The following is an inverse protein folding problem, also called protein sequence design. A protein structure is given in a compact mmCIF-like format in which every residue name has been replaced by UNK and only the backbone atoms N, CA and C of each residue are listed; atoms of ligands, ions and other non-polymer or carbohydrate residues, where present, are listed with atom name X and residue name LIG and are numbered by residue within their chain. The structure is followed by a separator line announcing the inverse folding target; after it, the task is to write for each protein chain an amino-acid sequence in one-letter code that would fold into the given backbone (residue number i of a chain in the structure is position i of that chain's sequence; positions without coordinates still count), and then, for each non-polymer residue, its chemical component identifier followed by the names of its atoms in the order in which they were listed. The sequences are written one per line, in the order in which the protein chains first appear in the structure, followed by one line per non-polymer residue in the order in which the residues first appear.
data_IF_993857165378
#
_entry.id   IF_993857165378
#
_cell.length_a   1.000
_cell.length_b   1.000
_cell.length_c   1.000
_cell.angle_alpha   90.00
_cell.angle_beta   90.00
_cell.angle_gamma   90.00
#
_symmetry.space_group_name_H-M   'P 1'
#
loop_
_entity.id
_entity.type
_entity.pdbx_description
1 polymer ?
#
# COMPACT_ATOMS: atom_id res chain seq x y z
N UNK A 1 50.13 -19.25 6.29
CA UNK A 1 48.39 -19.71 6.02
C UNK A 1 47.50 -18.98 6.26
N UNK A 2 47.54 -17.45 5.74
CA UNK A 2 46.87 -15.99 6.11
C UNK A 2 45.36 -16.53 6.38
N UNK A 3 44.64 -16.64 7.90
CA UNK A 3 43.54 -16.60 7.59
C UNK A 3 42.68 -15.62 7.16
N UNK A 4 41.92 -15.51 5.80
CA UNK A 4 41.09 -14.67 5.40
C UNK A 4 39.80 -14.73 6.36
N UNK A 5 40.29 -13.22 7.25
CA UNK A 5 39.12 -13.10 7.75
C UNK A 5 37.93 -12.66 7.42
N UNK A 6 36.85 -13.08 6.84
CA UNK A 6 35.89 -13.21 5.84
C UNK A 6 34.90 -12.16 6.93
N UNK A 7 34.91 -10.72 6.67
CA UNK A 7 33.70 -10.05 7.69
C UNK A 7 32.26 -11.20 7.53
N UNK A 8 31.66 -10.91 8.61
CA UNK A 8 30.72 -11.91 8.35
C UNK A 8 30.02 -10.35 7.27
N UNK A 9 29.05 -10.71 6.45
CA UNK A 9 28.39 -10.47 5.15
C UNK A 9 26.84 -10.15 6.56
N UNK A 10 26.81 -8.84 6.57
CA UNK A 10 25.46 -8.48 7.83
C UNK A 10 24.37 -8.92 6.24
N UNK A 11 23.90 -9.63 6.63
CA UNK A 11 22.91 -9.86 5.36
C UNK A 11 21.47 -9.18 6.23
N UNK A 12 20.99 -8.60 5.25
CA UNK A 12 20.31 -7.20 5.68
C UNK A 12 18.40 -8.21 5.40
N UNK A 13 18.04 -8.63 6.52
CA UNK A 13 16.68 -9.06 6.86
C UNK A 13 15.50 -8.51 7.03
N UNK A 14 15.07 -8.42 5.89
CA UNK A 14 13.78 -7.41 5.65
C UNK A 14 12.53 -8.14 5.73
N UNK A 15 11.39 -7.85 6.95
CA UNK A 15 10.47 -8.68 6.65
C UNK A 15 9.41 -7.46 5.86
N UNK A 16 8.50 -8.14 5.03
CA UNK A 16 7.50 -7.74 4.78
C UNK A 16 5.79 -8.01 5.19
N UNK A 17 5.22 -7.07 5.59
CA UNK A 17 3.81 -7.22 6.07
C UNK A 17 3.07 -6.58 5.88
N UNK A 18 2.15 -7.36 4.26
CA UNK A 18 1.12 -6.83 3.39
C UNK A 18 0.00 -6.58 4.56
N UNK A 19 -1.18 -5.85 4.02
CA UNK A 19 -2.22 -6.00 4.28
C UNK A 19 -2.87 -7.37 3.85
N UNK A 20 -3.87 -8.26 4.19
CA UNK A 20 -4.19 -9.17 3.79
C UNK A 20 -5.25 -9.30 2.62
N UNK A 21 -5.04 -8.62 1.73
CA UNK A 21 -6.01 -8.93 0.61
C UNK A 21 -5.33 -8.70 -0.74
N UNK A 22 -5.66 -9.41 -1.81
CA UNK A 22 -4.63 -9.24 -3.09
C UNK A 22 -4.57 -8.27 -3.81
N UNK A 23 -4.89 -6.97 -3.25
CA UNK A 23 -4.70 -5.62 -4.17
C UNK A 23 -3.52 -5.17 -3.60
N UNK A 24 -2.90 -5.76 -2.13
CA UNK A 24 -2.27 -5.20 -1.31
C UNK A 24 -0.93 -6.18 -1.65
N UNK A 25 -1.28 -7.64 -1.37
CA UNK A 25 0.07 -8.22 -1.36
C UNK A 25 0.95 -7.88 -2.65
N UNK A 26 0.00 -8.23 -3.85
CA UNK A 26 0.67 -8.54 -4.79
C UNK A 26 1.76 -6.75 -5.52
N UNK A 27 1.16 -6.11 -4.98
CA UNK A 27 1.97 -4.71 -5.72
C UNK A 27 3.40 -4.80 -4.23
N UNK A 28 3.58 -5.59 -2.97
CA UNK A 28 4.27 -5.61 -2.44
C UNK A 28 5.14 -6.46 -2.30
N UNK A 29 4.63 -7.48 -2.89
CA UNK A 29 5.45 -8.84 -3.40
C UNK A 29 6.02 -8.26 -4.28
N UNK A 30 5.86 -7.51 -5.35
CA UNK A 30 6.38 -6.91 -6.49
C UNK A 30 7.36 -6.37 -6.46
N UNK A 31 7.27 -5.17 -5.33
CA UNK A 31 8.28 -4.30 -4.67
C UNK A 31 9.81 -5.40 -4.16
N UNK A 32 9.02 -6.07 -3.01
CA UNK A 32 10.03 -7.19 -2.54
C UNK A 32 10.99 -7.53 -3.33
N UNK A 33 10.46 -8.85 -5.16
CA UNK A 33 11.49 -8.84 -5.90
C UNK A 33 12.25 -7.97 -6.40
N UNK A 34 11.56 -7.13 -6.61
CA UNK A 34 12.77 -5.80 -7.12
C UNK A 34 13.85 -5.57 -6.11
N UNK A 35 13.77 -5.47 -5.03
CA UNK A 35 14.76 -5.32 -3.72
C UNK A 35 15.57 -6.69 -3.99
N UNK A 36 14.68 -7.79 -3.84
CA UNK A 36 15.75 -8.83 -3.85
C UNK A 36 16.27 -9.40 -5.29
N UNK A 37 16.05 -8.80 -6.37
CA UNK A 37 16.99 -8.67 -7.37
C UNK A 37 18.52 -8.08 -7.39
N UNK A 38 18.57 -6.49 -7.10
CA UNK A 38 19.18 -5.63 -6.64
C UNK A 38 20.48 -5.96 -5.85
N UNK A 39 20.52 -6.61 -4.61
CA UNK A 39 21.22 -7.21 -4.11
C UNK A 39 20.91 -8.63 -3.29
N UNK A 40 21.99 -9.73 -3.53
CA UNK A 40 21.88 -11.08 -3.16
C UNK A 40 22.09 -10.93 -1.42
N UNK A 41 22.63 -9.83 -0.73
CA UNK A 41 22.63 -9.73 0.58
C UNK A 41 21.37 -9.63 1.72
N UNK A 42 20.36 -8.90 0.35
CA UNK A 42 18.67 -8.79 1.11
C UNK A 42 18.27 -10.18 1.00
N UNK A 43 17.88 -10.56 2.42
CA UNK A 43 16.91 -11.65 2.63
C UNK A 43 16.06 -11.42 3.08
N UNK A 44 14.76 -11.54 2.41
CA UNK A 44 13.14 -11.20 2.65
C UNK A 44 12.40 -11.80 3.14
N UNK A 45 11.64 -12.36 4.32
CA UNK A 45 10.52 -12.62 4.93
C UNK A 45 8.85 -12.37 4.63
N UNK A 46 8.52 -12.68 3.08
CA UNK A 46 7.26 -11.80 2.96
C UNK A 46 6.29 -12.64 4.02
N UNK A 47 5.29 -11.67 5.09
CA UNK A 47 4.51 -12.55 6.02
C UNK A 47 3.34 -12.64 5.07
N UNK A 48 2.32 -13.71 5.74
CA UNK A 48 1.15 -14.09 5.13
C UNK A 48 -0.12 -14.75 5.98
N UNK A 49 -0.82 -15.14 6.05
CA UNK A 49 -1.70 -15.53 6.70
C UNK A 49 -1.63 -17.12 6.11
N UNK A 50 -1.38 -18.49 7.33
CA UNK A 50 -1.73 -19.31 6.84
C UNK A 50 -2.58 -19.83 5.43
N UNK A 51 -3.84 -19.07 5.55
CA UNK A 51 -4.83 -18.97 4.07
C UNK A 51 -4.08 -18.83 2.97
N UNK A 52 -3.53 -17.29 3.20
CA UNK A 52 -2.99 -16.87 2.19
C UNK A 52 -1.71 -17.35 1.72
N UNK A 53 -1.02 -18.34 2.06
CA UNK A 53 0.20 -19.16 1.94
C UNK A 53 -0.77 -20.67 1.08
N UNK A 54 -1.73 -20.96 1.43
CA UNK A 54 -2.69 -21.93 0.43
C UNK A 54 -2.87 -21.09 -0.88
N UNK A 55 -3.18 -19.71 -0.91
CA UNK A 55 -3.31 -19.24 -2.21
C UNK A 55 -2.07 -18.89 -3.36
N UNK A 56 -0.54 -18.77 -3.00
CA UNK A 56 0.63 -18.20 -3.24
C UNK A 56 1.74 -19.28 -2.51
N UNK A 57 1.72 -20.08 -1.84
CA UNK A 57 2.87 -20.72 -1.61
C UNK A 57 3.76 -21.52 -2.84
N UNK A 58 3.06 -21.84 -4.09
CA UNK A 58 3.64 -22.80 -5.32
C UNK A 58 4.06 -21.31 -6.47
N UNK A 59 3.80 -20.18 -5.86
CA UNK A 59 4.03 -18.91 -6.71
C UNK A 59 5.38 -18.91 -7.15
N UNK A 60 5.99 -18.62 -8.41
CA UNK A 60 7.85 -18.59 -8.48
C UNK A 60 8.11 -17.79 -7.99
N UNK A 61 9.09 -17.38 -6.66
CA UNK A 61 9.98 -16.65 -6.35
C UNK A 61 11.18 -16.67 -6.28
N UNK A 62 11.98 -15.54 -6.32
CA UNK A 62 13.06 -15.35 -6.43
C UNK A 62 13.71 -16.04 -4.62
N UNK A 63 15.20 -16.83 -4.81
CA UNK A 63 15.07 -17.67 -3.60
C UNK A 63 15.78 -16.94 -2.10
N UNK A 64 15.85 -15.59 -2.57
CA UNK A 64 16.15 -14.43 -1.28
C UNK A 64 14.81 -14.13 -0.71
N UNK A 65 13.68 -14.67 -1.15
CA UNK A 65 11.96 -14.66 -0.66
C UNK A 65 12.17 -15.91 -0.39
N UNK A 66 11.75 -15.69 1.28
CA UNK A 66 11.09 -16.63 1.85
C UNK A 66 9.52 -16.47 2.46
N UNK A 67 8.34 -17.22 2.61
CA UNK A 67 7.43 -16.74 3.58
C UNK A 67 7.36 -16.99 4.64
N UNK A 68 7.10 -15.96 5.39
CA UNK A 68 6.69 -16.00 6.82
C UNK A 68 5.49 -16.67 6.93
N UNK A 69 4.83 -17.62 7.44
CA UNK A 69 3.57 -17.46 7.83
C UNK A 69 3.01 -17.36 9.24
N UNK A 70 1.98 -16.71 9.79
CA UNK A 70 0.72 -16.57 10.67
C UNK A 70 -0.32 -17.17 10.85
N UNK A 71 -1.00 -17.58 11.80
CA UNK A 71 -2.25 -17.95 12.12
C UNK A 71 -3.21 -17.37 11.67
N UNK A 72 -4.28 -18.32 10.97
CA UNK A 72 -5.37 -17.35 10.01
C UNK A 72 -6.96 -17.10 11.23
N UNK A 73 -6.09 -15.60 11.86
CA UNK A 73 -6.91 -15.16 12.92
C UNK A 73 -8.15 -14.21 12.04
N UNK A 74 -8.12 -14.04 10.66
CA UNK A 74 -9.36 -12.91 10.31
C UNK A 74 -9.72 -14.07 9.96
N UNK A 75 -11.15 -13.52 9.02
CA UNK A 75 -12.00 -14.16 8.27
C UNK A 75 -11.50 -14.18 7.11
N UNK A 76 -12.35 -15.43 6.40
CA UNK A 76 -11.22 -15.42 5.01
C UNK A 76 -11.21 -14.28 4.08
N UNK A 77 -10.33 -13.71 3.15
CA UNK A 77 -10.27 -13.19 1.66
C UNK A 77 -11.37 -13.17 1.09
N UNK A 78 -11.63 -14.65 0.88
CA UNK A 78 -12.69 -15.35 -0.37
C UNK A 78 -14.37 -14.42 0.29
N UNK A 79 -14.92 -14.47 1.07
CA UNK A 79 -15.99 -13.63 1.82
C UNK A 79 -15.56 -12.18 2.49
N UNK A 80 -14.43 -11.76 2.71
CA UNK A 80 -14.47 -10.23 3.13
C UNK A 80 -15.31 -9.04 2.42
N UNK A 81 -15.36 -9.56 1.43
CA UNK A 81 -16.34 -8.38 0.77
C UNK A 81 -17.90 -8.04 1.02
N UNK A 82 -18.69 -9.40 1.94
CA UNK A 82 -19.50 -9.40 2.57
C UNK A 82 -19.64 -8.98 4.01
N UNK A 83 -18.28 -8.41 4.78
CA UNK A 83 -18.17 -8.03 6.06
C UNK A 83 -16.77 -6.85 5.86
N UNK A 84 -16.48 -6.02 5.03
CA UNK A 84 -15.26 -5.63 5.14
C UNK A 84 -14.55 -4.76 6.63
N UNK A 85 -16.00 -4.20 7.09
CA UNK A 85 -15.68 -4.10 8.30
C UNK A 85 -15.24 -5.04 9.73
N UNK A 86 -15.93 -6.02 10.20
CA UNK A 86 -15.73 -7.05 10.69
C UNK A 86 -13.97 -7.47 9.94
N UNK A 87 -13.61 -7.75 8.81
CA UNK A 87 -12.73 -8.23 8.20
C UNK A 87 -11.44 -7.47 8.63
N UNK A 88 -11.72 -5.73 8.26
CA UNK A 88 -10.12 -4.96 8.43
C UNK A 88 -10.54 -5.16 10.23
N UNK A 89 -11.51 -4.87 11.26
CA UNK A 89 -11.20 -5.20 12.60
C UNK A 89 -10.64 -6.34 13.20
N UNK A 90 -10.41 -7.02 12.45
CA UNK A 90 -9.83 -8.19 12.97
C UNK A 90 -8.15 -8.06 12.43
N UNK A 91 -8.17 -7.62 10.99
CA UNK A 91 -7.05 -7.21 10.78
C UNK A 91 -6.14 -6.76 11.72
N UNK A 92 -6.97 -5.44 12.05
CA UNK A 92 -6.20 -4.57 12.88
C UNK A 92 -6.02 -5.20 14.49
N UNK A 93 -6.77 -5.85 14.76
CA UNK A 93 -6.78 -6.25 16.63
C UNK A 93 -6.08 -8.02 16.71
N UNK A 94 -6.22 -8.67 15.48
CA UNK A 94 -5.73 -9.86 15.62
C UNK A 94 -4.64 -10.13 14.97
N UNK A 95 -3.91 -9.34 14.47
CA UNK A 95 -2.91 -10.01 13.93
C UNK A 95 -1.52 -9.29 14.59
N UNK A 96 -1.76 -8.14 15.23
CA UNK A 96 -0.27 -7.80 15.63
C UNK A 96 0.50 -8.88 16.83
N UNK A 97 -0.16 -9.77 17.62
CA UNK A 97 0.24 -10.53 18.28
C UNK A 97 0.96 -12.20 17.35
N UNK A 98 0.18 -12.75 16.17
CA UNK A 98 1.07 -13.61 15.34
C UNK A 98 2.43 -12.94 14.97
N UNK A 99 1.80 -11.73 14.61
CA UNK A 99 3.22 -10.94 14.02
C UNK A 99 4.65 -10.86 15.02
N UNK A 100 4.18 -10.25 15.92
CA UNK A 100 5.03 -10.04 16.93
C UNK A 100 5.77 -11.62 17.55
N UNK A 101 5.20 -12.77 17.37
CA UNK A 101 5.70 -14.32 18.00
C UNK A 101 6.31 -14.48 16.66
N UNK A 102 6.16 -14.43 15.13
CA UNK A 102 6.60 -14.70 14.24
C UNK A 102 8.13 -13.78 14.07
N UNK A 103 8.26 -12.54 14.16
CA UNK A 103 9.66 -12.20 14.07
C UNK A 103 10.33 -12.42 15.33
N UNK A 104 10.20 -12.82 16.84
CA UNK A 104 10.94 -13.44 17.41
C UNK A 104 11.39 -15.16 17.35
N UNK A 105 10.96 -15.87 16.11
CA UNK A 105 10.86 -16.81 15.49
C UNK A 105 12.40 -16.39 14.35
N UNK A 106 12.28 -15.65 13.89
CA UNK A 106 13.04 -15.61 12.59
C UNK A 106 14.66 -15.45 12.91
N UNK A 107 15.47 -16.06 12.23
CA UNK A 107 16.85 -16.31 11.67
C UNK A 107 17.26 -15.80 10.34
N UNK A 108 18.17 -15.01 9.78
CA UNK A 108 18.94 -14.27 10.89
C UNK A 108 17.76 -13.24 11.75
N UNK A 109 18.21 -12.51 12.70
CA UNK A 109 17.35 -11.63 13.23
C UNK A 109 16.81 -10.46 12.41
N UNK A 110 15.90 -9.50 12.51
CA UNK A 110 14.91 -9.19 11.68
C UNK A 110 15.65 -7.24 11.88
N UNK A 111 16.06 -6.88 10.56
CA UNK A 111 16.87 -5.39 10.51
C UNK A 111 16.12 -4.37 10.18
N UNK A 112 15.17 -4.88 9.36
CA UNK A 112 13.95 -4.01 8.83
C UNK A 112 12.48 -3.90 8.76
N UNK A 113 11.49 -3.43 8.95
CA UNK A 113 9.83 -4.18 8.56
C UNK A 113 9.92 -3.03 7.36
N UNK A 114 9.17 -4.06 6.20
CA UNK A 114 8.56 -2.68 5.22
C UNK A 114 7.05 -3.61 5.51
N UNK A 115 6.01 -2.19 5.57
CA UNK A 115 4.63 -3.18 5.71
C UNK A 115 3.76 -2.05 5.33
N UNK A 116 2.41 -2.80 5.16
CA UNK A 116 1.70 -1.87 4.54
C UNK A 116 0.82 -0.81 5.39
N UNK A 117 0.75 0.73 4.71
CA UNK A 117 0.38 1.85 5.41
C UNK A 117 -0.92 1.54 5.89
N UNK A 118 -1.64 0.85 5.74
CA UNK A 118 -3.42 0.27 6.77
C UNK A 118 -2.81 -0.35 8.21
N UNK A 119 -2.09 -1.06 8.14
CA UNK A 119 -1.43 -1.89 9.32
C UNK A 119 -0.25 -0.77 10.28
N UNK A 120 -1.15 -0.48 11.18
CA UNK A 120 -0.45 1.36 11.45
C UNK A 120 0.13 1.17 12.88
N UNK A 121 -0.16 -0.43 13.91
CA UNK A 121 0.21 -1.29 14.61
C UNK A 121 1.95 -1.87 14.38
N UNK A 122 2.32 -1.89 13.28
CA UNK A 122 3.56 -1.87 12.99
C UNK A 122 4.40 -1.17 13.13
N UNK A 123 4.26 0.09 13.07
CA UNK A 123 4.91 1.14 14.09
C UNK A 123 5.32 1.14 14.98
N UNK A 124 4.29 1.10 15.70
CA UNK A 124 4.23 0.49 17.68
C UNK A 124 5.67 -0.69 17.52
N UNK A 125 5.34 -2.04 16.85
CA UNK A 125 6.26 -2.81 17.17
C UNK A 125 7.96 -2.59 16.50
N UNK A 126 7.73 -1.42 15.93
CA UNK A 126 9.43 -1.31 15.24
C UNK A 126 10.14 -0.57 16.15
N UNK A 127 9.07 0.69 16.72
CA UNK A 127 10.02 1.68 18.33
C UNK A 127 9.95 0.97 18.99
N UNK A 128 8.88 -0.20 19.70
CA UNK A 128 9.55 -1.04 21.01
C UNK A 128 10.66 -2.02 20.52
N UNK A 129 10.76 -2.65 19.53
CA UNK A 129 12.09 -3.24 19.60
C UNK A 129 13.53 -2.67 18.86
N UNK A 130 13.34 -1.54 18.84
CA UNK A 130 13.92 -0.34 17.84
C UNK A 130 14.63 -0.75 16.26
N UNK A 131 13.62 -1.74 15.54
CA UNK A 131 13.91 -1.86 13.92
C UNK A 131 13.31 -0.86 13.58
N UNK A 132 13.96 -0.10 12.68
CA UNK A 132 13.38 0.74 11.39
C UNK A 132 12.31 0.18 10.46
N UNK A 133 11.13 1.18 10.33
CA UNK A 133 10.16 0.98 9.97
C UNK A 133 10.25 1.45 8.51
N UNK A 134 9.89 0.87 7.34
CA UNK A 134 9.33 1.63 5.86
C UNK A 134 7.63 1.24 5.30
N UNK A 135 6.82 2.45 5.26
CA UNK A 135 5.57 2.32 5.28
C UNK A 135 5.39 2.12 3.62
N UNK A 136 4.92 1.09 3.07
CA UNK A 136 4.29 1.12 1.72
C UNK A 136 2.52 1.75 1.83
N UNK A 137 2.55 1.99 0.28
CA UNK A 137 1.35 2.61 -0.08
C UNK A 137 0.75 2.03 -1.16
N UNK A 138 -0.18 0.85 -1.23
CA UNK A 138 -0.42 0.23 -2.57
C UNK A 138 -1.90 0.94 -3.43
N UNK A 139 -2.47 1.83 -2.64
CA UNK A 139 -3.59 2.33 -3.11
C UNK A 139 -3.43 3.50 -3.94
N UNK A 140 -4.46 4.45 -4.70
CA UNK A 140 -3.69 5.59 -5.31
C UNK A 140 -3.75 7.03 -4.56
N UNK A 141 -3.03 7.64 -5.25
CA UNK A 141 -2.23 8.96 -4.49
C UNK A 141 -3.42 9.71 -4.16
N UNK A 142 -4.46 10.00 -4.22
CA UNK A 142 -5.73 10.67 -4.14
C UNK A 142 -6.11 10.40 -2.84
N UNK A 143 -6.21 8.79 -2.70
CA UNK A 143 -6.74 8.52 -1.33
C UNK A 143 -5.75 8.59 -0.34
N UNK A 144 -4.15 8.55 -0.74
CA UNK A 144 -2.75 8.41 -0.03
C UNK A 144 -3.26 10.33 0.61
N UNK A 145 -3.27 11.31 0.10
CA UNK A 145 -3.11 12.88 -0.56
C UNK A 145 -4.30 12.93 1.00
N UNK A 146 -5.32 11.94 0.83
CA UNK A 146 -7.09 12.77 1.41
C UNK A 146 -6.58 11.98 2.77
N UNK A 147 -6.13 10.69 3.25
CA UNK A 147 -5.48 10.35 4.03
C UNK A 147 -4.35 11.22 4.86
N UNK A 148 -3.50 11.70 4.13
CA UNK A 148 -2.36 12.22 4.88
C UNK A 148 -2.79 13.75 4.71
N UNK A 149 -3.85 14.38 4.51
CA UNK A 149 -4.50 15.85 4.95
C UNK A 149 -5.20 15.64 6.24
N UNK A 150 -5.97 14.19 6.57
CA UNK A 150 -6.16 13.72 7.88
C UNK A 150 -5.22 13.14 8.68
N UNK A 151 -4.03 12.79 8.15
CA UNK A 151 -3.36 12.31 9.30
C UNK A 151 -1.96 12.90 9.90
N UNK A 152 -1.62 14.22 9.15
CA UNK A 152 -1.37 15.34 9.89
C UNK A 152 -2.22 15.89 10.91
N UNK A 153 -3.13 15.57 11.21
CA UNK A 153 -3.77 15.84 12.39
C UNK A 153 -3.11 14.59 13.49
N UNK A 154 -2.53 13.43 13.00
CA UNK A 154 -2.53 12.11 14.06
C UNK A 154 -1.70 11.81 14.25
N UNK A 155 -0.36 11.78 14.08
CA UNK A 155 1.42 11.01 14.21
C UNK A 155 2.35 11.61 14.56
N UNK A 156 2.64 12.45 15.54
CA UNK A 156 3.72 12.79 15.95
C UNK A 156 5.07 11.65 15.54
N UNK A 157 5.07 10.73 14.96
CA UNK A 157 5.69 9.57 14.66
C UNK A 157 6.83 9.99 13.64
N UNK A 158 8.11 9.57 13.49
CA UNK A 158 9.12 9.86 12.09
C UNK A 158 8.67 8.61 11.38
N UNK A 159 8.10 8.41 10.47
CA UNK A 159 7.66 7.36 9.07
C UNK A 159 8.64 8.18 8.18
N UNK A 160 9.79 7.37 7.62
CA UNK A 160 9.91 6.84 6.62
C UNK A 160 9.22 6.37 5.68
N UNK A 161 8.95 7.15 4.57
CA UNK A 161 8.16 7.06 3.27
C UNK A 161 9.19 6.63 1.78
N UNK A 162 9.27 5.46 1.70
CA UNK A 162 9.98 5.28 0.08
C UNK A 162 9.23 5.28 -1.09
N UNK A 163 9.44 6.59 -1.32
CA UNK A 163 8.68 7.44 -2.44
C UNK A 163 9.65 6.70 -3.42
N UNK A 164 9.16 6.42 -4.82
CA UNK A 164 9.94 5.93 -6.09
C UNK A 164 10.12 7.18 -6.48
N UNK A 165 11.24 7.88 -6.37
CA UNK A 165 11.82 9.12 -6.44
C UNK A 165 12.56 9.74 -6.62
N UNK A 166 13.47 10.03 -7.65
CA UNK A 166 15.04 10.19 -7.32
C UNK A 166 15.71 11.21 -6.17
N UNK A 167 16.03 10.76 -5.15
CA UNK A 167 16.50 10.77 -3.81
C UNK A 167 16.40 12.10 -3.42
N UNK A 168 15.71 12.13 -2.38
CA UNK A 168 15.72 12.88 -0.98
C UNK A 168 14.95 12.38 -0.18
N UNK A 169 14.75 11.51 0.69
CA UNK A 169 13.60 11.47 2.01
C UNK A 169 13.19 12.86 2.21
N UNK A 170 12.11 13.11 2.62
CA UNK A 170 11.34 14.28 3.14
C UNK A 170 10.84 13.90 4.87
N UNK A 171 10.93 14.70 5.77
CA UNK A 171 10.64 14.74 7.19
C UNK A 171 9.94 15.85 7.56
N UNK A 172 9.08 15.61 8.52
CA UNK A 172 7.65 16.74 8.64
C UNK A 172 7.10 16.58 10.04
N UNK A 173 7.15 17.85 10.73
CA UNK A 173 6.94 17.78 12.61
C UNK A 173 5.83 18.45 12.32
N UNK A 174 4.58 18.82 13.36
CA UNK A 174 3.85 19.85 14.09
C UNK A 174 2.79 19.74 14.32
N UNK A 175 2.00 20.25 15.64
CA UNK A 175 0.99 19.39 16.37
C UNK A 175 -0.42 20.48 16.48
N UNK A 176 -1.56 20.09 16.87
CA UNK A 176 -2.84 20.22 17.68
C UNK A 176 -3.76 19.09 17.25
N UNK A 177 -4.67 19.39 18.94
CA UNK A 177 -5.77 18.32 18.92
C UNK A 177 -7.04 18.90 18.77
N UNK A 178 -8.13 18.24 18.21
CA UNK A 178 -9.39 18.18 18.86
C UNK A 178 -9.99 16.78 17.87
N UNK A 179 -11.23 16.93 19.25
CA UNK A 179 -11.91 15.33 19.59
C UNK A 179 -13.04 15.00 18.72
N UNK A 180 -13.83 13.90 18.63
CA UNK A 180 -14.48 13.17 17.35
C UNK A 180 -15.90 13.77 17.37
N UNK A 181 -16.67 13.96 16.74
CA UNK A 181 -17.75 12.94 16.33
C UNK A 181 -18.85 13.55 14.70
N UNK A 182 -18.50 12.52 14.07
CA UNK A 182 -19.49 12.93 13.07
C UNK A 182 -19.88 11.53 12.04
N UNK A 183 -20.81 10.22 12.55
CA UNK A 183 -20.78 9.23 12.19
C UNK A 183 -22.08 9.57 10.97
N UNK A 184 -21.84 8.83 9.71
CA UNK A 184 -22.81 8.96 8.79
C UNK A 184 -23.15 7.43 8.42
N UNK A 185 -24.31 7.49 8.09
CA UNK A 185 -24.74 5.72 7.92
C UNK A 185 -24.05 5.23 6.60
N UNK A 186 -23.73 3.78 6.80
CA UNK A 186 -23.22 3.17 6.48
C UNK A 186 -23.80 2.71 4.65
N UNK A 187 -23.15 2.32 3.88
CA UNK A 187 -24.00 1.88 2.35
C UNK A 187 -23.31 0.32 2.47
N UNK A 188 -24.21 -0.47 2.07
CA UNK A 188 -24.39 -1.77 2.08
C UNK A 188 -22.96 -2.16 1.32
N UNK A 189 -22.57 -3.49 1.46
CA UNK A 189 -21.34 -4.11 1.19
C UNK A 189 -20.72 -4.12 -0.52
N UNK A 190 -19.93 -3.19 -0.66
CA UNK A 190 -19.19 -2.84 -1.77
C UNK A 190 -18.91 -4.05 -2.36
N UNK A 191 -19.36 -4.99 -3.22
CA UNK A 191 -18.58 -5.91 -3.69
C UNK A 191 -17.89 -5.50 -5.15
N UNK A 192 -17.01 -5.51 -5.37
CA UNK A 192 -16.14 -5.16 -7.24
C UNK A 192 -16.94 -5.92 -8.35
N UNK A 193 -18.30 -5.43 -8.80
CA UNK A 193 -19.04 -5.99 -9.45
C UNK A 193 -18.34 -4.98 -10.61
N UNK A 194 -18.17 -6.11 -12.13
CA UNK A 194 -18.17 -5.06 -13.00
C UNK A 194 -19.37 -4.32 -13.30
N UNK A 195 -19.06 -2.97 -14.12
CA UNK A 195 -20.32 -1.84 -13.81
C UNK A 195 -21.27 -2.69 -14.54
N UNK A 196 -22.61 -1.59 -14.46
CA UNK A 196 -23.91 -2.02 -15.39
C UNK A 196 -23.45 -2.04 -16.62
N UNK A 197 -24.05 -2.19 -17.60
CA UNK A 197 -24.06 -1.95 -18.91
C UNK A 197 -24.31 -0.91 -19.05
N UNK A 198 -23.60 0.09 -19.88
CA UNK A 198 -23.47 1.38 -20.32
C UNK A 198 -22.67 2.52 -18.95
N UNK A 199 -22.42 1.57 -17.65
CA UNK A 199 -21.42 2.40 -16.57
C UNK A 199 -19.89 1.97 -17.06
N UNK A 200 -19.03 3.87 -16.84
CA UNK A 200 -17.46 3.65 -17.71
C UNK A 200 -16.67 4.19 -16.24
N UNK A 201 -15.98 3.60 -16.12
CA UNK A 201 -14.66 3.33 -15.34
C UNK A 201 -13.36 3.87 -15.67
N UNK A 202 -13.21 5.51 -14.42
CA UNK A 202 -12.59 6.13 -15.27
C UNK A 202 -11.58 6.32 -13.92
N UNK A 203 -10.11 5.36 -14.15
CA UNK A 203 -9.10 5.54 -13.13
C UNK A 203 -8.19 7.21 -13.44
N UNK A 204 -8.03 7.43 -12.78
CA UNK A 204 -6.84 8.75 -12.99
C UNK A 204 -5.82 8.81 -11.80
N UNK A 205 -4.92 9.47 -12.37
CA UNK A 205 -3.58 9.42 -11.16
C UNK A 205 -2.95 10.92 -12.22
N UNK A 206 -1.79 11.32 -11.08
CA UNK A 206 -1.00 12.32 -11.34
C UNK A 206 0.63 12.26 -11.17
N UNK A 207 1.24 12.90 -12.05
CA UNK A 207 2.70 12.67 -11.81
C UNK A 207 3.36 13.78 -11.44
N UNK A 208 4.02 14.24 -10.55
CA UNK A 208 4.55 15.91 -10.01
C UNK A 208 5.73 15.83 -10.30
N UNK A 209 5.78 17.22 -11.36
CA UNK A 209 7.02 17.88 -11.22
C UNK A 209 7.73 18.93 -10.88
N UNK A 210 8.62 19.60 -11.00
CA UNK A 210 9.25 20.65 -10.11
C UNK A 210 8.73 22.07 -10.70
N UNK A 211 8.36 22.30 -12.20
CA UNK A 211 7.65 23.12 -12.58
C UNK A 211 6.63 22.83 -13.07
N UNK A 212 5.93 21.86 -13.29
CA UNK A 212 3.99 21.28 -13.75
C UNK A 212 4.41 20.02 -13.25
N UNK A 213 3.09 19.62 -13.12
CA UNK A 213 2.50 17.98 -13.16
C UNK A 213 1.90 17.40 -14.29
N UNK A 214 1.73 16.10 -14.35
CA UNK A 214 0.80 15.73 -15.60
C UNK A 214 0.03 14.78 -14.95
N UNK A 215 -1.13 14.88 -14.74
CA UNK A 215 -2.32 14.51 -14.79
C UNK A 215 -3.03 13.53 -15.95
N UNK A 216 -3.52 11.75 -15.47
CA UNK A 216 -3.75 11.28 -16.51
C UNK A 216 -5.08 10.84 -16.20
N UNK A 217 -5.87 10.26 -17.21
CA UNK A 217 -7.19 9.67 -16.88
C UNK A 217 -7.50 8.56 -18.14
N UNK A 218 -7.71 6.98 -17.34
CA UNK A 218 -7.95 6.03 -18.29
C UNK A 218 -9.68 5.46 -18.43
N UNK A 219 -10.35 5.86 -19.00
CA UNK A 219 -11.66 4.82 -19.11
C UNK A 219 -12.18 3.78 -19.87
N UNK A 220 -12.79 2.77 -18.93
CA UNK A 220 -12.98 1.60 -19.68
C UNK A 220 -14.90 1.53 -19.55
N UNK A 221 -15.18 0.91 -20.64
CA UNK A 221 -16.62 0.30 -20.24
C UNK A 221 -17.28 -0.48 -19.75
N UNK A 222 -18.13 -1.15 -19.40
CA UNK A 222 -18.31 -2.54 -18.93
C UNK A 222 -17.89 -3.70 -19.21
N UNK A 223 -17.23 -3.48 -19.99
CA UNK A 223 -16.30 -4.81 -20.63
C UNK A 223 -15.01 -4.91 -19.99
N UNK A 224 -14.49 -3.99 -19.97
CA UNK A 224 -13.31 -3.77 -19.16
C UNK A 224 -12.22 -2.57 -20.75
N UNK A 225 -13.02 -3.07 -21.59
CA UNK A 225 -12.07 -2.51 -22.43
C UNK A 225 -12.17 -0.95 -22.37
N UNK A 226 -10.32 -0.30 -22.94
CA UNK A 226 -10.00 0.86 -22.92
C UNK A 226 -10.76 1.34 -23.86
N UNK A 227 -11.49 2.71 -23.32
CA UNK A 227 -12.40 3.08 -24.44
C UNK A 227 -11.85 4.93 -24.54
N UNK A 228 -11.22 5.64 -23.64
CA UNK A 228 -10.67 6.72 -23.75
C UNK A 228 -9.22 6.70 -22.44
N UNK A 229 -8.00 7.28 -23.06
CA UNK A 229 -7.12 7.42 -22.39
C UNK A 229 -6.43 8.72 -22.63
N UNK A 230 -6.57 9.94 -21.99
CA UNK A 230 -5.78 11.12 -21.85
C UNK A 230 -4.86 11.37 -20.75
N UNK A 231 -3.78 12.58 -21.01
CA UNK A 231 -3.28 13.00 -20.43
C UNK A 231 -3.13 14.86 -20.40
N UNK A 232 -3.09 15.44 -19.59
CA UNK A 232 -3.03 16.99 -19.42
C UNK A 232 -1.77 17.25 -18.68
N UNK A 233 -0.97 18.21 -19.16
CA UNK A 233 0.00 19.29 -18.26
C UNK A 233 -0.65 20.12 -17.64
N UNK A 234 -0.37 20.11 -16.34
CA UNK A 234 -1.37 21.17 -15.62
C UNK A 234 -0.13 22.00 -15.33
N UNK A 235 -0.28 23.09 -14.94
CA UNK A 235 0.74 24.54 -14.16
C UNK A 235 0.26 24.25 -12.63
N UNK A 236 0.39 23.06 -11.85
CA UNK A 236 0.93 23.22 -10.76
C UNK A 236 2.16 22.23 -9.84
N UNK A 237 3.08 22.66 -9.24
CA UNK A 237 4.02 21.65 -8.69
C UNK A 237 3.25 21.28 -7.27
N UNK A 238 2.30 21.71 -6.71
CA UNK A 238 2.02 21.49 -5.70
C UNK A 238 1.22 19.60 -5.96
N UNK A 239 1.51 18.95 -5.33
CA UNK A 239 0.44 17.39 -5.61
C UNK A 239 -0.79 17.56 -4.98
N UNK A 240 -1.39 18.36 -4.12
CA UNK A 240 -2.77 18.52 -3.67
C UNK A 240 -3.21 18.72 -4.72
N UNK A 241 -3.09 20.28 -4.89
CA UNK A 241 -3.67 21.06 -6.78
C UNK A 241 -3.83 19.89 -7.70
N UNK A 242 -2.61 19.33 -8.25
CA UNK A 242 -2.56 18.66 -9.07
C UNK A 242 -3.31 17.61 -9.10
N UNK A 243 -3.65 16.76 -7.82
CA UNK A 243 -4.71 15.70 -7.98
C UNK A 243 -6.05 16.11 -7.49
N UNK A 244 -6.61 17.22 -7.09
CA UNK A 244 -7.57 18.11 -7.48
C UNK A 244 -8.07 18.38 -9.07
N UNK A 245 -7.09 18.79 -9.23
CA UNK A 245 -7.17 18.63 -10.63
C UNK A 245 -7.32 18.07 -11.31
N UNK A 246 -6.92 16.32 -10.95
CA UNK A 246 -6.99 15.28 -11.96
C UNK A 246 -8.39 15.03 -11.61
N UNK A 247 -8.84 14.98 -10.39
CA UNK A 247 -10.55 14.79 -10.29
C UNK A 247 -11.51 15.80 -10.87
N UNK A 248 -11.19 16.86 -11.22
CA UNK A 248 -12.05 17.63 -11.74
C UNK A 248 -11.95 17.52 -13.26
N UNK A 249 -11.06 17.30 -13.65
CA UNK A 249 -10.52 17.37 -15.07
C UNK A 249 -11.14 16.06 -15.34
N UNK A 250 -11.19 14.87 -14.86
CA UNK A 250 -11.20 13.42 -15.57
C UNK A 250 -12.77 13.83 -15.39
N UNK A 251 -13.65 14.28 -14.26
CA UNK A 251 -14.96 14.95 -14.20
C UNK A 251 -15.55 15.32 -15.99
N UNK A 252 -15.07 16.55 -15.94
CA UNK A 252 -15.36 16.91 -17.21
C UNK A 252 -15.16 16.22 -18.32
N UNK A 253 -14.22 15.92 -18.38
CA UNK A 253 -13.59 14.33 -19.33
C UNK A 253 -14.61 13.48 -20.08
N UNK A 254 -15.03 13.15 -19.39
CA UNK A 254 -16.17 12.31 -18.95
C UNK A 254 -17.34 12.83 -19.48
N UNK A 255 -18.08 14.17 -18.79
CA UNK A 255 -19.37 15.01 -19.33
C UNK A 255 -18.91 15.48 -21.01
N UNK A 256 -17.66 15.62 -21.38
CA UNK A 256 -17.18 16.11 -22.68
C UNK A 256 -17.52 15.02 -23.88
N UNK A 257 -17.04 13.99 -23.32
CA UNK A 257 -17.23 12.62 -24.30
C UNK A 257 -19.01 11.73 -24.20
N UNK A 258 -19.70 12.36 -23.94
CA UNK A 258 -21.26 12.21 -22.96
C UNK A 258 -21.07 11.10 -22.52
N UNK A 259 -20.17 10.62 -21.40
CA UNK A 259 -20.64 9.12 -20.42
C UNK A 259 -21.47 9.32 -19.34
N UNK A 260 -22.67 9.00 -20.06
CA UNK A 260 -24.08 9.47 -19.48
C UNK A 260 -24.19 8.39 -17.74
N UNK A 261 -23.01 7.51 -17.67
CA UNK A 261 -22.86 6.89 -16.16
C UNK A 261 -21.36 6.87 -15.71
N UNK A 262 -20.46 7.32 -15.00
CA UNK A 262 -19.13 6.95 -14.69
C UNK A 262 -18.98 6.44 -13.18
N UNK A 263 -18.07 5.96 -12.71
CA UNK A 263 -17.22 5.87 -11.66
C UNK A 263 -15.96 6.19 -12.00
N UNK A 264 -15.31 6.17 -10.70
CA UNK A 264 -14.07 7.01 -10.26
C UNK A 264 -13.43 5.94 -9.47
#
# INVERSE_FOLDING_TARGET
MDSVNTKPTTQCHVVAMPYPGRGHINPLMNLCKILASKSKEILITFVVTEEWLGFIGSDPRPDNIRFGSIPNVIPSELVRAADNNSFFEATMTKLEAPFVKLLDQLKPPVTVIIHDTVLFWVVGIGNRRNIPVASFWPMSASIYTTFHHRAVEISGSKCFILGVGTGRAVQVWGVGRLHPHVTMPLPSAAKWIKPSQGVFKTNMDAAFGSSYSVIAAVARDWRGTVVLAQSLKVNTSIPLQAEATTLVWAFNLAVAVGFECVIF
#
